data_IF_296625269287
#
_entry.id   IF_296625269287
#
_cell.length_a   1.000
_cell.length_b   1.000
_cell.length_c   1.000
_cell.angle_alpha   90.00
_cell.angle_beta   90.00
_cell.angle_gamma   90.00
#
_symmetry.space_group_name_H-M   'P 1'
#
loop_
_entity.id
_entity.type
_entity.pdbx_description
1 polymer ?
#
# COMPACT_ATOMS: atom_id res chain seq x y z
N UNK A 1 -14.17 -4.09 15.68
CA UNK A 1 -12.99 -2.07 14.95
C UNK A 1 -14.82 -1.37 14.09
N UNK A 2 -14.67 0.06 14.66
CA UNK A 2 -15.41 0.55 14.23
C UNK A 2 -15.35 1.05 12.21
N UNK A 3 -15.87 0.68 11.53
CA UNK A 3 -16.31 1.23 10.17
C UNK A 3 -15.61 2.77 9.75
N UNK A 4 -15.00 3.25 10.89
CA UNK A 4 -14.41 4.50 10.65
C UNK A 4 -13.74 4.29 9.92
N UNK A 5 -12.77 3.46 10.72
CA UNK A 5 -11.20 3.22 10.70
C UNK A 5 -10.95 2.93 9.39
N UNK A 6 -12.00 1.65 8.86
CA UNK A 6 -11.84 0.96 7.71
C UNK A 6 -11.77 2.06 6.28
N UNK A 7 -12.80 3.12 6.48
CA UNK A 7 -13.00 3.86 5.49
C UNK A 7 -11.57 4.99 5.96
N UNK A 8 -11.21 5.50 6.75
CA UNK A 8 -9.71 5.80 6.50
C UNK A 8 -8.65 5.64 6.05
N UNK A 9 -8.90 3.91 6.05
CA UNK A 9 -7.82 3.24 5.39
C UNK A 9 -7.93 3.72 4.10
N UNK A 10 -8.81 3.25 3.18
CA UNK A 10 -9.89 3.31 1.79
C UNK A 10 -9.18 4.94 1.48
N UNK A 11 -9.83 6.12 1.74
CA UNK A 11 -9.64 7.22 1.87
C UNK A 11 -7.66 7.16 2.16
N UNK A 12 -6.94 7.21 2.60
CA UNK A 12 -5.71 6.97 2.99
C UNK A 12 -4.76 6.43 1.46
N UNK A 13 -5.56 5.32 1.29
CA UNK A 13 -4.63 4.40 0.12
C UNK A 13 -4.99 4.93 -1.17
N UNK A 14 -6.01 5.67 -1.41
CA UNK A 14 -7.36 6.15 -2.52
C UNK A 14 -6.01 7.20 -3.27
N UNK A 15 -5.90 8.13 -1.80
CA UNK A 15 -5.65 9.80 -1.97
C UNK A 15 -3.66 9.40 -2.25
N UNK A 16 -3.15 8.56 -2.06
CA UNK A 16 -1.48 7.88 -2.21
C UNK A 16 -1.50 7.34 -3.56
N UNK A 17 -2.44 6.23 -4.05
CA UNK A 17 -2.32 5.83 -4.95
C UNK A 17 -2.47 6.81 -6.09
N UNK A 18 -3.43 8.00 -6.15
CA UNK A 18 -3.71 9.07 -6.79
C UNK A 18 -2.76 9.52 -7.47
N UNK A 19 -1.31 10.62 -6.30
CA UNK A 19 -0.39 10.92 -5.95
C UNK A 19 0.48 9.91 -7.07
N UNK A 20 0.57 8.78 -6.97
CA UNK A 20 1.61 7.99 -7.20
C UNK A 20 1.19 8.02 -8.88
N UNK A 21 -0.28 7.97 -9.51
CA UNK A 21 -0.75 7.51 -10.92
C UNK A 21 -0.15 9.22 -11.35
N UNK A 22 -0.19 10.41 -11.07
CA UNK A 22 -0.24 11.52 -11.40
C UNK A 22 1.48 11.63 -11.63
N UNK A 23 2.32 11.65 -10.86
CA UNK A 23 3.64 11.55 -11.21
C UNK A 23 4.61 10.63 -11.15
N UNK A 24 4.12 9.53 -10.69
CA UNK A 24 5.23 8.28 -10.44
C UNK A 24 5.94 7.80 -11.87
N UNK A 25 5.03 7.34 -13.10
CA UNK A 25 5.09 7.18 -14.45
C UNK A 25 6.51 8.41 -15.03
N UNK A 26 5.89 9.59 -14.68
CA UNK A 26 6.72 10.24 -15.46
C UNK A 26 8.17 10.96 -14.11
N UNK A 27 8.12 10.35 -13.26
CA UNK A 27 9.65 10.23 -12.19
C UNK A 27 10.04 8.75 -12.59
N UNK A 28 9.74 7.73 -12.94
CA UNK A 28 10.23 6.38 -13.10
C UNK A 28 11.15 6.60 -14.29
N UNK A 29 10.98 7.82 -15.59
CA UNK A 29 11.74 7.85 -16.54
C UNK A 29 13.22 8.31 -16.53
N UNK A 30 13.04 8.75 -14.98
CA UNK A 30 14.54 9.25 -14.49
C UNK A 30 15.69 8.13 -14.67
N UNK A 31 16.79 8.36 -15.51
CA UNK A 31 17.93 7.42 -14.98
C UNK A 31 18.32 7.07 -13.74
N UNK A 32 17.71 5.94 -13.62
CA UNK A 32 18.49 5.38 -11.88
C UNK A 32 19.08 3.89 -11.76
N UNK A 33 19.90 3.50 -11.12
CA UNK A 33 19.84 2.11 -10.85
C UNK A 33 19.01 1.57 -9.96
N UNK A 34 18.50 1.89 -9.57
CA UNK A 34 16.94 1.28 -8.78
C UNK A 34 15.82 1.17 -9.14
N UNK A 35 15.46 1.30 -10.53
CA UNK A 35 14.49 1.25 -11.03
C UNK A 35 13.97 1.17 -12.85
N UNK A 36 13.23 0.34 -12.91
CA UNK A 36 13.42 0.45 -14.36
C UNK A 36 12.69 1.54 -14.58
N UNK A 37 12.15 2.22 -15.68
CA UNK A 37 11.03 2.80 -16.42
C UNK A 37 10.05 2.44 -16.61
N UNK A 38 8.81 2.75 -16.01
CA UNK A 38 7.73 2.32 -16.19
C UNK A 38 6.62 3.08 -17.27
N UNK A 39 5.87 2.47 -18.30
CA UNK A 39 4.39 3.20 -18.60
C UNK A 39 3.40 4.02 -17.80
N UNK A 40 2.82 5.10 -18.69
CA UNK A 40 1.72 5.64 -17.66
C UNK A 40 0.60 4.59 -17.91
N UNK A 41 0.35 3.98 -18.97
CA UNK A 41 -0.91 2.41 -18.93
C UNK A 41 -0.09 1.35 -17.70
N UNK A 42 0.93 0.67 -18.24
CA UNK A 42 1.30 0.14 -17.56
C UNK A 42 0.95 0.40 -15.70
N UNK A 43 1.31 1.63 -15.27
CA UNK A 43 0.96 1.74 -13.84
C UNK A 43 0.15 2.07 -13.33
N UNK A 44 -0.85 3.25 -14.48
CA UNK A 44 -2.29 3.13 -14.49
C UNK A 44 -3.27 1.86 -14.15
N UNK A 45 -3.25 0.80 -14.88
CA UNK A 45 -3.54 -0.60 -14.64
C UNK A 45 -2.72 -1.21 -13.11
N UNK A 46 -1.35 -1.11 -12.89
CA UNK A 46 -1.34 -2.09 -11.36
C UNK A 46 -1.90 -1.47 -10.49
N UNK A 47 -1.72 0.32 -10.47
CA UNK A 47 -2.33 0.80 -9.25
C UNK A 47 -3.75 0.68 -8.72
N UNK A 48 -4.32 0.78 -10.45
CA UNK A 48 -5.73 0.24 -10.34
C UNK A 48 -5.92 -1.32 -9.60
N UNK A 49 -5.49 -1.82 -9.84
CA UNK A 49 -5.70 -3.35 -9.59
C UNK A 49 -5.72 -3.77 -7.95
N UNK A 50 -4.47 -3.18 -7.52
CA UNK A 50 -4.16 -2.73 -5.91
C UNK A 50 -4.98 -2.17 -5.34
N UNK A 51 -5.99 -0.96 -5.85
CA UNK A 51 -6.35 -0.10 -5.25
C UNK A 51 -7.24 -1.01 -5.05
N UNK A 52 -8.35 -1.70 -5.62
CA UNK A 52 -9.35 -2.75 -5.79
C UNK A 52 -9.02 -3.93 -4.98
N UNK A 53 -7.76 -4.40 -4.84
CA UNK A 53 -7.45 -5.32 -3.55
C UNK A 53 -7.78 -4.67 -2.10
N UNK A 54 -6.98 -3.76 -2.22
CA UNK A 54 -6.95 -3.26 -0.89
C UNK A 54 -8.41 -3.03 -0.55
N UNK A 55 -9.17 -2.19 -1.13
CA UNK A 55 -10.59 -2.44 -1.27
C UNK A 55 -11.59 -3.25 -0.56
N UNK A 56 -11.43 -4.86 -1.66
CA UNK A 56 -12.14 -5.46 -1.11
C UNK A 56 -11.39 -6.31 -0.13
N UNK A 57 -10.28 -6.48 0.54
CA UNK A 57 -9.60 -6.51 1.88
C UNK A 57 -10.40 -5.57 3.22
N UNK A 58 -10.59 -4.39 2.89
CA UNK A 58 -10.84 -3.80 3.83
C UNK A 58 -12.84 -4.27 3.93
N UNK A 59 -13.72 -4.21 2.72
CA UNK A 59 -15.17 -4.49 2.82
C UNK A 59 -15.34 -6.20 3.33
N UNK A 60 -14.13 -6.66 2.74
CA UNK A 60 -14.54 -8.07 3.34
C UNK A 60 -13.94 -8.62 4.91
N UNK A 61 -12.94 -7.83 5.43
CA UNK A 61 -12.63 -6.80 6.91
C UNK A 61 -14.05 -6.68 7.68
N UNK A 62 -14.99 -5.88 6.85
CA UNK A 62 -16.45 -5.66 7.52
C UNK A 62 -17.23 -6.43 7.69
N UNK A 63 -17.20 -7.46 7.13
CA UNK A 63 -18.25 -8.33 6.68
C UNK A 63 -18.15 -9.49 7.65
N UNK A 64 -16.86 -9.84 7.72
CA UNK A 64 -16.30 -11.61 8.17
C UNK A 64 -14.97 -10.69 8.98
N UNK A 65 -15.23 -10.20 10.26
CA UNK A 65 -13.85 -9.70 10.78
C UNK A 65 -13.04 -10.81 11.46
N UNK A 66 -14.26 -11.99 11.90
CA UNK A 66 -13.28 -13.42 12.71
C UNK A 66 -13.04 -14.01 11.88
N UNK A 67 -12.92 -13.97 10.29
CA UNK A 67 -11.62 -15.03 9.74
C UNK A 67 -10.60 -14.91 9.90
N UNK A 68 -9.51 -15.42 10.32
CA UNK A 68 -8.27 -15.18 10.19
C UNK A 68 -7.65 -14.58 9.55
N UNK A 69 -7.82 -15.24 8.02
CA UNK A 69 -7.39 -14.96 6.60
C UNK A 69 -7.75 -13.54 6.32
N UNK A 70 -8.89 -12.71 6.78
CA UNK A 70 -9.58 -11.61 6.34
C UNK A 70 -8.73 -11.01 7.11
N UNK A 71 -8.93 -11.27 8.45
CA UNK A 71 -8.33 -10.63 9.68
C UNK A 71 -6.62 -10.05 8.72
N UNK A 72 -6.00 -11.32 8.50
CA UNK A 72 -4.31 -11.57 8.43
C UNK A 72 -4.47 -10.15 7.05
N UNK A 73 -5.08 -10.35 5.70
CA UNK A 73 -5.00 -9.92 4.83
C UNK A 73 -5.27 -8.16 5.00
N UNK A 74 -6.39 -7.51 5.92
CA UNK A 74 -6.63 -6.43 6.06
C UNK A 74 -5.46 -5.88 7.02
N UNK A 75 -4.71 -6.76 7.97
CA UNK A 75 -3.97 -6.04 8.83
C UNK A 75 -2.30 -6.03 7.67
N UNK A 76 -2.35 -7.03 7.17
CA UNK A 76 -1.35 -7.10 6.19
C UNK A 76 -1.15 -5.67 5.41
N UNK A 77 -2.09 -6.02 4.38
CA UNK A 77 -2.06 -4.25 3.84
C UNK A 77 -1.95 -2.85 4.70
N UNK A 78 -2.35 -3.02 5.60
CA UNK A 78 -2.25 -1.72 6.71
C UNK A 78 -0.78 -1.50 7.16
N UNK A 79 -0.35 -2.58 7.27
CA UNK A 79 1.37 -2.66 7.86
C UNK A 79 2.31 -2.38 6.61
N UNK A 80 1.64 -2.84 5.33
CA UNK A 80 2.26 -3.27 4.32
C UNK A 80 2.55 -1.68 3.27
N UNK A 81 1.57 -0.72 4.05
CA UNK A 81 1.36 0.68 3.71
C UNK A 81 2.03 1.47 4.28
N UNK A 82 2.62 1.26 5.08
CA UNK A 82 3.19 1.76 6.14
C UNK A 82 5.07 1.69 5.78
N UNK A 83 4.94 0.37 5.64
CA UNK A 83 6.47 0.25 5.12
C UNK A 83 6.40 0.78 3.28
N UNK A 84 5.52 0.74 2.72
CA UNK A 84 6.11 1.15 1.41
C UNK A 84 5.90 2.75 1.62
N UNK A 85 5.76 3.31 2.47
CA UNK A 85 6.20 5.22 2.92
C UNK A 85 7.84 5.39 2.83
N UNK A 86 8.33 4.10 3.98
CA UNK A 86 9.25 4.43 4.01
C UNK A 86 10.52 3.34 2.74
N UNK A 87 10.32 2.53 2.44
CA UNK A 87 10.88 1.43 1.18
C UNK A 87 9.53 1.68 -0.06
N UNK A 88 9.69 2.00 -0.62
CA UNK A 88 10.37 2.41 -1.56
C UNK A 88 10.67 4.21 -1.19
N UNK A 89 9.90 4.88 -1.18
CA UNK A 89 9.68 6.11 -1.16
C UNK A 89 10.33 7.34 -0.42
N UNK A 90 10.77 7.18 0.57
CA UNK A 90 11.37 7.55 1.84
C UNK A 90 12.96 7.78 1.52
N UNK A 91 12.83 6.20 0.92
CA UNK A 91 14.67 5.49 0.85
C UNK A 91 14.95 6.47 -1.02
N UNK A 92 14.32 6.14 -1.85
CA UNK A 92 14.37 7.01 -2.85
C UNK A 92 14.95 8.11 -2.79
N UNK A 93 13.75 9.07 -1.98
CA UNK A 93 14.04 10.60 -2.21
C UNK A 93 15.64 11.21 -1.28
N UNK A 94 15.78 10.08 -0.24
CA UNK A 94 17.17 10.45 0.45
C UNK A 94 17.91 9.96 -0.43
N UNK A 95 18.24 8.75 -1.10
CA UNK A 95 19.20 8.60 -1.87
C UNK A 95 19.34 9.42 -3.42
N UNK A 96 18.21 9.56 -3.81
CA UNK A 96 18.47 10.46 -5.40
C UNK A 96 18.02 11.89 -5.04
N UNK A 97 18.20 12.58 -4.02
CA UNK A 97 18.27 13.60 -3.57
C UNK A 97 17.08 14.32 -3.66
N UNK A 98 15.68 13.80 -4.69
CA UNK A 98 14.69 14.76 -5.10
C UNK A 98 13.11 13.78 -4.52
N UNK A 99 12.17 14.81 -4.47
CA UNK A 99 10.96 14.35 -4.11
C UNK A 99 10.64 12.70 -5.46
N UNK A 100 10.39 11.53 -4.31
CA UNK A 100 9.62 10.38 -4.45
C UNK A 100 8.60 10.16 -4.59
N UNK A 101 7.26 10.58 -5.80
CA UNK A 101 6.09 9.96 -5.80
C UNK A 101 5.66 9.46 -4.79
N UNK A 102 4.55 9.31 -3.88
CA UNK A 102 4.20 8.78 -2.66
C UNK A 102 4.32 9.00 -1.58
N UNK A 103 5.25 9.90 -1.63
CA UNK A 103 5.73 10.43 -0.05
C UNK A 103 5.09 11.23 0.58
N UNK A 104 4.86 12.44 0.11
CA UNK A 104 3.53 13.15 0.98
C UNK A 104 2.65 12.56 1.36
N UNK A 105 2.10 11.91 0.60
CA UNK A 105 0.70 11.00 1.39
C UNK A 105 1.06 10.09 2.20
N UNK A 106 2.27 9.55 1.81
CA UNK A 106 2.84 8.25 2.78
C UNK A 106 3.11 8.38 3.78
N UNK A 107 4.13 9.55 4.44
CA UNK A 107 4.08 10.32 5.77
C UNK A 107 2.94 11.01 6.45
N UNK A 108 2.04 11.68 5.41
CA UNK A 108 0.97 12.11 5.90
C UNK A 108 -0.38 11.70 6.38
N UNK A 109 -0.39 10.50 5.33
CA UNK A 109 -1.92 9.83 5.40
C UNK A 109 -1.70 8.30 6.09
N UNK A 110 -0.87 7.69 4.75
CA UNK A 110 -1.04 6.37 5.46
C UNK A 110 -0.26 5.59 6.72
N UNK A 111 1.08 6.60 7.00
CA UNK A 111 1.78 5.99 8.13
C UNK A 111 0.68 6.87 9.53
N UNK A 112 0.07 7.67 9.72
CA UNK A 112 -0.69 8.16 10.64
C UNK A 112 -1.92 7.40 10.59
N UNK A 113 -2.30 7.05 9.54
CA UNK A 113 -4.03 6.21 9.51
C UNK A 113 -3.70 4.74 9.97
N UNK A 114 -2.96 4.13 9.15
CA UNK A 114 -2.77 2.79 9.26
C UNK A 114 -1.85 2.77 10.58
N UNK A 115 -1.10 3.46 11.65
CA UNK A 115 -0.52 3.00 12.97
C UNK A 115 -1.82 3.44 13.84
N UNK A 116 -2.89 4.48 13.67
CA UNK A 116 -3.81 4.68 14.08
C UNK A 116 -5.01 3.45 14.10
N UNK A 117 -5.44 2.93 13.19
CA UNK A 117 -6.11 1.65 12.85
C UNK A 117 -5.02 0.39 13.51
N UNK A 118 -4.08 0.33 13.25
CA UNK A 118 -3.56 -0.52 14.17
C UNK A 118 -3.24 -0.52 15.85
N UNK A 119 -3.09 0.47 15.79
CA UNK A 119 -3.07 0.92 17.81
C UNK A 119 -4.25 0.90 18.23
N UNK A 120 -5.72 0.75 17.54
CA UNK A 120 -6.56 0.09 18.10
C UNK A 120 -7.06 -0.92 17.83
N UNK A 121 -6.56 -1.77 16.83
CA UNK A 121 -6.59 -3.24 16.80
C UNK A 121 -5.84 -4.24 17.70
N UNK A 122 -4.65 -3.21 18.85
CA UNK A 122 -3.87 -3.86 19.46
C UNK A 122 -4.58 -3.77 20.82
N UNK A 123 -5.54 -1.94 21.03
CA UNK A 123 -6.38 -1.70 22.14
C UNK A 123 -7.21 -2.75 22.78
N UNK A 124 -7.78 -2.99 21.64
CA UNK A 124 -9.17 -4.16 21.59
C UNK A 124 -8.97 -5.51 21.33
N UNK A 125 -7.43 -6.04 21.64
CA UNK A 125 -7.07 -7.35 21.53
C UNK A 125 -7.32 -7.84 20.03
N UNK A 126 -7.65 -7.35 19.43
CA UNK A 126 -8.34 -8.23 18.27
C UNK A 126 -6.39 -8.72 16.89
N UNK A 127 -5.70 -7.98 17.83
CA UNK A 127 -4.56 -8.53 16.78
C UNK A 127 -2.97 -8.79 17.76
N UNK A 128 -2.04 -9.32 17.89
CA UNK A 128 -1.01 -9.11 18.28
C UNK A 128 0.54 -8.65 17.39
N UNK A 129 1.41 -8.48 17.90
CA UNK A 129 2.64 -8.79 17.31
C UNK A 129 2.92 -9.52 16.27
N UNK A 130 3.22 -10.70 16.75
CA UNK A 130 3.49 -11.58 15.27
C UNK A 130 2.30 -11.78 14.41
N UNK A 131 1.05 -11.78 14.83
CA UNK A 131 -0.05 -11.80 13.43
C UNK A 131 0.49 -10.29 12.52
N UNK A 132 1.00 -9.05 12.92
CA UNK A 132 1.12 -8.08 12.55
C UNK A 132 2.11 -8.11 11.69
N UNK A 133 3.05 -8.75 12.54
CA UNK A 133 4.65 -8.40 11.69
C UNK A 133 4.71 -9.74 10.29
N UNK A 134 3.56 -11.38 10.45
CA UNK A 134 3.55 -12.18 9.60
C UNK A 134 3.12 -11.69 8.37
N UNK A 135 1.53 -10.71 9.14
CA UNK A 135 1.04 -10.58 7.87
C UNK A 135 1.56 -9.07 6.97
N UNK A 136 1.79 -8.39 7.60
CA UNK A 136 2.94 -7.49 7.19
C UNK A 136 3.82 -8.06 5.77
N UNK A 137 4.43 -9.00 6.36
CA UNK A 137 5.57 -9.76 5.42
C UNK A 137 4.89 -10.01 4.26
N UNK A 138 3.89 -11.42 4.78
CA UNK A 138 3.44 -11.98 3.78
C UNK A 138 2.69 -10.65 2.48
N UNK A 139 1.88 -10.18 2.95
CA UNK A 139 1.18 -9.00 2.09
C UNK A 139 2.21 -8.64 1.60
N UNK A 140 3.36 -7.93 2.44
CA UNK A 140 4.04 -7.14 1.26
C UNK A 140 4.83 -7.71 0.20
N UNK A 141 5.45 -9.11 0.70
CA UNK A 141 6.40 -10.00 -0.15
C UNK A 141 4.99 -10.10 -1.41
N UNK A 142 4.21 -10.32 -0.96
CA UNK A 142 2.81 -10.75 -2.26
C UNK A 142 2.38 -9.91 -3.33
N UNK A 143 2.35 -8.63 -2.98
CA UNK A 143 2.75 -7.18 -3.58
C UNK A 143 3.89 -6.85 -4.54
N UNK A 144 4.60 -7.06 -4.00
CA UNK A 144 5.96 -6.48 -4.94
C UNK A 144 6.28 -7.36 -5.68
N UNK A 145 5.90 -8.95 -5.21
CA UNK A 145 5.86 -10.17 -6.60
C UNK A 145 4.81 -9.58 -7.43
N UNK A 146 3.63 -9.01 -7.32
CA UNK A 146 2.65 -8.80 -7.85
C UNK A 146 2.99 -7.55 -8.89
N UNK A 147 3.33 -6.43 -8.69
CA UNK A 147 3.73 -5.61 -9.18
C UNK A 147 4.52 -5.53 -10.25
N UNK A 148 5.14 -6.36 -10.82
CA UNK A 148 6.17 -6.79 -12.04
C UNK A 148 5.11 -7.18 -12.76
N UNK A 149 4.36 -8.71 -12.76
CA UNK A 149 3.33 -9.06 -13.71
C UNK A 149 2.32 -8.26 -13.72
N UNK A 150 1.55 -7.07 -13.20
CA UNK A 150 1.12 -6.11 -13.61
C UNK A 150 1.64 -5.34 -14.13
N UNK A 151 2.59 -4.77 -14.38
CA UNK A 151 2.99 -3.98 -15.05
C UNK A 151 3.19 -4.38 -16.86
N UNK A 152 3.75 -6.00 -16.96
CA UNK A 152 3.52 -6.91 -17.94
C UNK A 152 2.21 -7.31 -18.38
N UNK A 153 1.09 -7.51 -18.01
CA UNK A 153 -0.15 -7.59 -18.42
C UNK A 153 -0.59 -6.40 -18.89
N UNK A 154 -0.60 -4.88 -18.11
CA UNK A 154 -0.84 -3.68 -18.38
C UNK A 154 -0.02 -3.24 -20.17
N UNK A 155 1.17 -3.86 -20.03
CA UNK A 155 1.81 -3.23 -21.46
C UNK A 155 1.81 -4.33 -22.48
N UNK A 156 0.76 -5.08 -22.17
CA UNK A 156 0.07 -6.45 -23.28
C UNK A 156 -0.98 -5.49 -23.81
N UNK A 157 -1.79 -4.75 -22.83
CA UNK A 157 -3.26 -4.05 -23.23
C UNK A 157 -3.30 -2.75 -24.28
#
# INVERSE_FOLDING_TARGET
MSGIYVLLFCVAITLHNIEEAIWLPKWSQQSSKFQKPVTSKQFHFAVIVITILAYLSAISYLYSPDTKLIKWIFIGFLGSMIVNAIFPHLLATVFMGKYAPGLLTGLLLNIPINSLVLYQMFNGNFIIWNELILSTLVVGITLLALIPLLFKIGGSL
#
